data_IF_716046710968
#
_entry.id   IF_716046710968
#
_cell.length_a   1.000
_cell.length_b   1.000
_cell.length_c   1.000
_cell.angle_alpha   90.00
_cell.angle_beta   90.00
_cell.angle_gamma   90.00
#
_symmetry.space_group_name_H-M   'P 1'
#
loop_
_entity.id
_entity.type
_entity.pdbx_description
1 polymer ?
#
# COMPACT_ATOMS: atom_id res chain seq x y z
N UNK A 1 10.53 -1.46 4.75
CA UNK A 1 10.78 -2.54 4.78
C UNK A 1 9.95 -3.69 3.77
N UNK A 2 10.98 -4.22 3.33
CA UNK A 2 10.29 -5.51 1.97
C UNK A 2 11.02 -6.80 2.42
N UNK A 3 10.46 -7.54 2.11
CA UNK A 3 11.11 -9.26 2.20
C UNK A 3 12.53 -8.94 1.34
N UNK A 4 12.34 -8.94 0.46
CA UNK A 4 13.42 -8.66 -0.25
C UNK A 4 14.53 -8.17 0.32
N UNK A 5 14.52 -7.25 1.22
CA UNK A 5 16.13 -6.79 1.65
C UNK A 5 16.69 -7.94 2.81
N UNK A 6 16.25 -9.00 2.67
CA UNK A 6 16.54 -9.88 3.31
C UNK A 6 17.04 -11.46 2.28
N UNK A 7 18.22 -11.31 3.34
CA UNK A 7 18.93 -13.14 2.57
C UNK A 7 18.50 -14.52 3.36
N UNK A 8 17.87 -13.57 4.48
CA UNK A 8 17.39 -14.92 5.93
C UNK A 8 16.03 -14.35 6.38
N UNK A 9 15.46 -15.81 5.99
CA UNK A 9 13.84 -15.60 6.50
C UNK A 9 13.52 -15.32 8.59
N UNK A 10 14.53 -15.21 8.90
CA UNK A 10 14.08 -15.28 10.13
C UNK A 10 14.53 -13.90 10.75
N UNK A 11 15.85 -13.64 9.93
CA UNK A 11 16.19 -11.56 10.29
C UNK A 11 15.32 -11.03 9.73
N UNK A 12 14.39 -11.25 8.44
CA UNK A 12 13.21 -10.39 8.37
C UNK A 12 12.00 -10.46 9.28
N UNK A 13 11.86 -12.09 9.67
CA UNK A 13 10.44 -12.20 11.02
C UNK A 13 11.11 -10.90 11.96
N UNK A 14 11.94 -11.30 12.73
CA UNK A 14 12.91 -10.65 13.92
C UNK A 14 12.94 -9.37 13.62
N UNK A 15 12.70 -8.65 12.47
CA UNK A 15 13.03 -7.20 12.20
C UNK A 15 11.70 -6.82 12.21
N UNK A 16 10.46 -7.78 11.44
CA UNK A 16 8.94 -7.19 11.57
C UNK A 16 8.74 -7.61 12.68
N UNK A 17 8.94 -8.08 13.44
CA UNK A 17 8.38 -8.21 15.07
C UNK A 17 8.89 -6.78 15.67
N UNK A 18 10.32 -6.71 15.66
CA UNK A 18 10.31 -5.27 16.27
C UNK A 18 9.84 -4.11 16.26
N UNK A 19 9.17 -3.87 14.47
CA UNK A 19 8.38 -3.11 14.65
C UNK A 19 7.25 -2.93 15.13
N UNK A 20 6.56 -4.15 15.32
CA UNK A 20 5.11 -4.10 16.26
C UNK A 20 5.18 -3.33 17.45
N UNK A 21 3.47 -3.07 17.85
CA UNK A 21 3.10 -1.95 18.65
C UNK A 21 4.08 -2.55 20.11
N UNK A 22 4.61 -2.48 21.19
CA UNK A 22 5.36 -2.32 22.34
C UNK A 22 6.26 -3.54 21.98
N UNK A 23 7.12 -3.28 21.08
CA UNK A 23 8.44 -4.06 20.37
C UNK A 23 8.31 -5.51 19.90
N UNK A 24 7.08 -5.56 19.74
CA UNK A 24 6.36 -7.20 19.49
C UNK A 24 6.46 -7.95 20.74
N UNK A 25 6.18 -7.33 21.79
CA UNK A 25 5.36 -8.18 23.10
C UNK A 25 4.48 -9.05 22.85
N UNK A 26 4.59 -10.52 22.82
CA UNK A 26 3.28 -11.25 22.71
C UNK A 26 3.18 -11.48 21.24
N UNK A 27 4.01 -11.18 20.53
CA UNK A 27 4.11 -11.59 18.80
C UNK A 27 4.32 -12.77 18.95
N UNK A 28 4.83 -13.67 19.47
CA UNK A 28 5.20 -15.40 19.15
C UNK A 28 4.35 -15.92 19.48
N UNK A 29 3.21 -15.19 20.52
CA UNK A 29 1.67 -15.70 21.07
C UNK A 29 0.91 -16.00 19.87
N UNK A 30 0.86 -14.52 19.19
CA UNK A 30 -0.40 -14.45 18.14
C UNK A 30 0.11 -15.21 17.14
N UNK A 31 1.51 -15.38 16.98
CA UNK A 31 1.97 -16.01 15.79
C UNK A 31 1.56 -17.71 15.75
N UNK A 32 2.03 -17.97 17.03
CA UNK A 32 1.75 -19.27 17.69
C UNK A 32 0.49 -19.87 16.90
N UNK A 33 -0.89 -18.78 17.68
CA UNK A 33 -1.81 -19.20 17.52
C UNK A 33 -2.68 -19.33 16.01
N UNK A 34 -1.80 -18.38 15.19
CA UNK A 34 -2.68 -18.57 13.96
C UNK A 34 -1.96 -19.45 13.18
N UNK A 35 -0.11 -20.06 13.29
CA UNK A 35 -0.26 -20.61 12.64
C UNK A 35 -0.44 -22.31 13.39
N UNK A 36 -1.55 -22.33 14.41
CA UNK A 36 -1.95 -23.77 15.24
C UNK A 36 -1.08 -24.15 15.69
N UNK A 37 -0.01 -24.00 16.11
CA UNK A 37 1.34 -24.05 16.91
C UNK A 37 1.90 -24.05 18.45
N UNK A 38 2.59 -24.67 18.61
CA UNK A 38 3.07 -24.06 20.24
C UNK A 38 4.20 -23.01 20.07
N UNK A 39 4.00 -22.03 21.04
CA UNK A 39 4.81 -20.78 20.99
C UNK A 39 6.25 -21.34 21.27
N UNK A 40 6.51 -21.90 22.12
CA UNK A 40 8.02 -22.96 21.77
C UNK A 40 8.37 -23.50 20.68
N UNK A 41 7.71 -24.07 19.91
CA UNK A 41 8.13 -24.13 18.37
C UNK A 41 8.48 -23.23 17.49
N UNK A 42 7.74 -21.91 18.05
CA UNK A 42 7.68 -20.33 17.16
C UNK A 42 9.14 -19.96 17.79
N UNK A 43 9.28 -20.13 19.10
CA UNK A 43 10.55 -19.55 19.62
C UNK A 43 11.58 -20.50 19.06
N UNK A 44 12.02 -21.47 19.06
CA UNK A 44 12.78 -22.51 18.18
C UNK A 44 12.98 -22.25 17.22
N UNK A 45 11.73 -22.19 16.41
CA UNK A 45 12.21 -21.80 14.89
C UNK A 45 13.11 -20.67 15.07
N UNK A 46 12.41 -19.06 15.22
CA UNK A 46 13.16 -17.89 15.49
C UNK A 46 14.46 -16.98 16.28
N UNK A 47 14.37 -18.04 17.24
CA UNK A 47 15.50 -17.72 18.42
C UNK A 47 16.78 -18.96 17.99
N UNK A 48 16.36 -19.95 17.77
CA UNK A 48 16.77 -21.55 17.41
C UNK A 48 17.14 -21.92 16.02
N UNK A 49 17.45 -22.99 16.06
CA UNK A 49 18.27 -23.72 14.56
C UNK A 49 16.98 -24.42 13.90
N UNK A 50 15.68 -24.53 14.68
CA UNK A 50 14.73 -25.37 13.70
C UNK A 50 13.74 -24.32 12.66
N UNK A 51 13.50 -24.55 11.68
CA UNK A 51 13.11 -24.40 10.31
C UNK A 51 11.62 -24.54 10.35
N UNK A 52 10.55 -23.44 9.65
CA UNK A 52 9.33 -23.54 9.33
C UNK A 52 9.03 -24.87 8.34
N UNK A 53 7.82 -25.71 8.11
CA UNK A 53 8.00 -26.20 7.24
C UNK A 53 7.10 -25.47 5.88
N UNK A 54 6.91 -25.33 4.60
CA UNK A 54 6.22 -25.11 3.60
C UNK A 54 5.16 -24.54 4.19
N UNK A 55 4.07 -25.29 4.50
CA UNK A 55 2.35 -25.34 4.99
C UNK A 55 2.68 -24.16 5.88
N UNK A 56 3.53 -23.86 7.03
CA UNK A 56 3.48 -23.44 8.54
C UNK A 56 4.24 -21.77 7.63
N UNK A 57 5.05 -22.25 6.57
CA UNK A 57 5.81 -20.54 6.14
C UNK A 57 4.99 -19.98 5.14
N UNK A 58 3.46 -20.67 4.89
CA UNK A 58 2.22 -20.18 3.94
C UNK A 58 1.11 -19.47 4.59
N UNK A 59 0.54 -20.37 5.98
CA UNK A 59 0.33 -20.05 6.91
C UNK A 59 0.86 -18.21 7.62
N UNK A 60 2.24 -18.44 7.66
CA UNK A 60 2.45 -16.82 8.28
C UNK A 60 3.02 -16.11 6.89
N UNK A 61 2.96 -16.18 5.74
CA UNK A 61 3.46 -15.26 4.60
C UNK A 61 1.59 -14.82 4.54
N UNK A 62 0.49 -15.33 4.97
CA UNK A 62 -0.95 -15.38 4.91
C UNK A 62 -0.71 -14.21 6.84
N UNK A 63 -0.44 -14.82 7.27
CA UNK A 63 -0.50 -13.82 8.76
C UNK A 63 0.23 -12.72 8.83
N UNK A 64 1.24 -12.53 7.47
CA UNK A 64 2.28 -10.97 7.71
C UNK A 64 1.51 -10.79 6.53
N UNK A 65 0.47 -10.64 5.61
CA UNK A 65 -0.19 -10.15 4.62
C UNK A 65 0.97 -9.71 3.66
N UNK A 66 1.86 -10.89 3.22
CA UNK A 66 2.76 -11.02 1.90
C UNK A 66 1.81 -11.24 1.07
N UNK A 67 2.20 -9.84 -0.18
CA UNK A 67 1.51 -9.98 -1.27
C UNK A 67 2.39 -11.56 -2.24
N UNK A 68 1.29 -11.75 -3.63
CA UNK A 68 1.97 -12.87 -3.87
C UNK A 68 3.47 -12.96 -3.94
N UNK A 69 4.42 -12.19 -4.87
CA UNK A 69 5.47 -12.26 -5.06
C UNK A 69 6.35 -12.06 -3.72
N UNK A 70 5.95 -11.35 -2.64
CA UNK A 70 6.66 -11.13 -1.45
C UNK A 70 6.20 -12.52 -0.76
N UNK A 71 5.16 -13.75 -0.76
CA UNK A 71 4.84 -14.38 -0.38
C UNK A 71 6.54 -15.64 -1.28
N UNK A 72 5.59 -15.98 -2.10
CA UNK A 72 6.55 -16.85 -2.85
C UNK A 72 8.47 -16.38 -2.54
N UNK A 73 9.00 -15.18 -2.84
CA UNK A 73 10.25 -15.18 -2.17
C UNK A 73 10.41 -15.46 -1.20
N UNK A 74 9.45 -15.61 0.18
CA UNK A 74 9.62 -15.59 1.28
C UNK A 74 9.85 -17.43 1.97
N UNK A 75 9.24 -17.94 0.63
CA UNK A 75 9.19 -19.31 0.79
C UNK A 75 10.21 -20.12 0.00
N UNK A 76 11.12 -19.23 -0.78
CA UNK A 76 11.99 -19.39 -1.42
C UNK A 76 13.66 -19.39 -0.10
N UNK A 77 13.35 -18.41 0.48
CA UNK A 77 14.00 -17.72 1.48
C UNK A 77 14.02 -18.95 2.58
N UNK A 78 12.92 -19.11 2.73
CA UNK A 78 13.26 -20.93 3.92
C UNK A 78 13.38 -22.11 2.95
N UNK A 79 13.17 -22.33 1.72
CA UNK A 79 14.03 -23.33 0.96
C UNK A 79 15.50 -23.26 1.28
N UNK A 80 15.57 -22.50 1.25
CA UNK A 80 17.40 -22.04 1.03
C UNK A 80 17.84 -21.92 2.43
N UNK A 81 17.27 -21.79 3.43
CA UNK A 81 17.91 -21.91 4.76
C UNK A 81 17.91 -23.68 5.14
N UNK A 82 16.51 -24.34 4.87
CA UNK A 82 16.47 -26.28 4.92
C UNK A 82 17.47 -26.69 4.57
N UNK A 83 17.58 -26.14 2.76
CA UNK A 83 18.65 -26.94 2.23
C UNK A 83 20.05 -27.46 2.26
N UNK A 84 20.27 -29.06 2.87
CA UNK A 84 21.28 -29.70 3.50
C UNK A 84 22.23 -29.74 2.12
N UNK A 85 21.98 -29.88 0.88
CA UNK A 85 22.84 -29.74 -0.14
C UNK A 85 23.50 -28.31 -0.18
N UNK A 86 24.99 -28.26 -0.69
CA UNK A 86 25.49 -27.89 -1.43
C UNK A 86 25.00 -27.57 -2.82
N UNK A 87 24.67 -27.87 -3.67
CA UNK A 87 24.57 -27.97 -4.78
C UNK A 87 23.10 -27.33 -5.34
N UNK A 88 21.88 -27.52 -3.94
CA UNK A 88 21.17 -27.20 -3.97
C UNK A 88 20.55 -25.65 -3.24
N UNK A 89 21.89 -25.43 -2.06
CA UNK A 89 21.86 -24.17 -1.25
C UNK A 89 22.47 -23.22 -3.01
N UNK A 90 23.37 -23.50 -3.62
CA UNK A 90 24.04 -22.29 -4.78
C UNK A 90 22.76 -22.12 -5.63
N UNK A 91 21.93 -23.04 -6.25
CA UNK A 91 21.18 -22.62 -7.00
C UNK A 91 20.02 -22.03 -6.47
N UNK A 92 19.53 -22.10 -5.33
CA UNK A 92 18.66 -21.52 -4.10
C UNK A 92 18.97 -19.91 -4.48
N UNK A 93 20.41 -19.76 -3.94
CA UNK A 93 20.78 -18.69 -3.66
C UNK A 93 20.98 -17.72 -4.90
N UNK A 94 21.13 -18.43 -6.28
CA UNK A 94 21.13 -17.90 -7.35
C UNK A 94 19.46 -17.57 -7.92
N UNK A 95 18.60 -17.89 -7.16
CA UNK A 95 17.31 -17.80 -7.50
C UNK A 95 16.86 -16.30 -6.34
N UNK A 96 17.70 -16.79 -5.64
CA UNK A 96 17.08 -15.34 -4.27
C UNK A 96 17.74 -14.00 -5.54
N UNK A 97 19.01 -14.23 -5.23
CA UNK A 97 19.95 -12.86 -6.10
C UNK A 97 18.78 -12.21 -7.40
N UNK A 98 18.66 -13.17 -7.97
CA UNK A 98 17.65 -12.61 -9.55
C UNK A 98 16.56 -12.13 -8.97
N UNK A 99 15.48 -12.71 -8.03
CA UNK A 99 14.56 -11.94 -7.41
C UNK A 99 14.19 -10.47 -6.80
N UNK A 100 15.78 -10.56 -6.33
CA UNK A 100 16.15 -9.32 -5.44
C UNK A 100 17.22 -8.31 -6.57
N UNK A 101 17.06 -8.65 -7.51
CA UNK A 101 17.88 -8.04 -8.61
C UNK A 101 16.96 -7.40 -8.80
N UNK A 102 15.86 -8.37 -9.52
CA UNK A 102 14.08 -7.98 -10.37
C UNK A 102 13.45 -6.64 -9.62
N UNK A 103 13.81 -6.83 -8.43
CA UNK A 103 12.54 -6.09 -7.12
C UNK A 103 13.32 -5.03 -7.03
N UNK A 104 15.07 -4.83 -7.43
CA UNK A 104 15.87 -3.69 -7.32
C UNK A 104 15.69 -3.08 -8.58
N UNK A 105 15.63 -3.38 -10.00
CA UNK A 105 15.13 -2.52 -10.91
C UNK A 105 14.20 -2.41 -10.94
N UNK A 106 13.32 -2.51 -10.77
CA UNK A 106 11.42 -2.33 -10.73
C UNK A 106 11.73 -0.97 -9.82
N UNK A 107 12.41 -1.46 -8.74
CA UNK A 107 12.35 -0.22 -7.30
C UNK A 107 13.39 1.14 -8.27
N UNK A 108 13.92 0.94 -9.08
CA UNK A 108 14.68 1.70 -9.91
C UNK A 108 14.33 2.03 -11.02
N UNK A 109 13.76 1.57 -11.66
CA UNK A 109 12.70 1.85 -13.09
C UNK A 109 12.04 2.85 -12.41
N UNK A 110 11.03 3.17 -11.42
CA UNK A 110 10.13 3.70 -10.58
C UNK A 110 10.76 4.85 -10.17
N UNK A 111 12.24 4.83 -10.21
CA UNK A 111 13.08 6.26 -9.58
C UNK A 111 13.78 6.70 -10.84
N UNK A 112 13.56 6.46 -12.38
CA UNK A 112 14.39 7.01 -12.90
C UNK A 112 13.91 7.96 -14.42
N UNK A 113 12.57 7.66 -14.45
CA UNK A 113 11.79 8.29 -15.48
C UNK A 113 10.40 8.89 -15.33
N UNK A 114 10.26 9.35 -14.12
CA UNK A 114 8.81 9.54 -14.09
C UNK A 114 8.78 10.27 -12.79
N UNK A 115 9.22 10.88 -11.89
CA UNK A 115 8.91 11.45 -10.80
C UNK A 115 8.77 13.09 -10.63
N UNK A 116 8.11 13.09 -10.37
CA UNK A 116 7.85 15.21 -10.01
C UNK A 116 8.82 15.10 -8.89
N UNK A 117 9.15 16.37 -8.49
CA UNK A 117 9.95 17.01 -7.98
C UNK A 117 9.55 16.99 -6.92
N UNK A 118 10.55 17.13 -5.61
CA UNK A 118 9.82 17.48 -3.90
C UNK A 118 9.15 18.16 -3.80
N UNK A 119 9.47 19.20 -4.44
CA UNK A 119 8.82 20.74 -4.51
C UNK A 119 7.11 20.84 -4.89
N UNK A 120 7.58 19.99 -6.62
CA UNK A 120 6.09 19.59 -7.38
C UNK A 120 5.18 18.40 -5.61
N UNK A 121 6.23 17.78 -5.38
CA UNK A 121 4.96 17.21 -4.73
C UNK A 121 4.59 17.82 -3.32
N UNK A 122 5.00 19.19 -2.72
CA UNK A 122 4.12 19.58 -1.97
C UNK A 122 3.48 20.56 -2.10
N UNK A 123 3.70 20.65 -3.57
CA UNK A 123 2.11 22.02 -4.34
C UNK A 123 0.89 20.49 -4.63
N UNK A 124 1.59 19.54 -5.19
CA UNK A 124 0.37 18.39 -5.44
C UNK A 124 -0.04 17.82 -4.34
N UNK A 125 0.44 17.78 -2.63
CA UNK A 125 -0.06 17.65 -1.61
C UNK A 125 -0.31 18.33 -0.60
N UNK A 126 -1.08 19.62 -1.26
CA UNK A 126 -0.55 20.85 -0.68
C UNK A 126 -2.42 20.89 -0.47
N UNK A 127 -3.08 20.16 -1.12
CA UNK A 127 -5.07 19.97 -0.93
C UNK A 127 -5.14 18.81 -1.81
N UNK A 128 -6.32 18.47 -1.75
CA UNK A 128 -7.25 17.49 -2.17
C UNK A 128 -7.60 17.66 -3.52
N UNK A 129 -7.62 19.25 -3.76
CA UNK A 129 -7.74 19.58 -5.00
C UNK A 129 -7.03 18.91 -6.32
N UNK A 130 -5.64 18.67 -6.28
CA UNK A 130 -4.59 18.54 -6.87
C UNK A 130 -5.10 17.15 -7.40
N UNK A 131 -4.99 16.17 -6.42
CA UNK A 131 -5.47 14.88 -6.60
C UNK A 131 -6.56 14.08 -7.20
N UNK A 132 -7.50 14.91 -6.89
CA UNK A 132 -9.30 15.31 -7.27
C UNK A 132 -9.16 15.43 -8.89
N UNK A 133 -8.78 16.49 -8.85
CA UNK A 133 -8.68 16.97 -10.62
C UNK A 133 -8.11 16.06 -11.62
N UNK A 134 -6.65 15.30 -10.85
CA UNK A 134 -6.04 14.37 -11.36
C UNK A 134 -6.44 12.94 -11.80
N UNK A 135 -7.80 12.67 -10.86
CA UNK A 135 -8.46 11.49 -11.04
C UNK A 135 -9.56 12.07 -12.10
N UNK A 136 -10.00 12.84 -11.96
CA UNK A 136 -11.44 13.52 -12.65
C UNK A 136 -11.28 13.51 -13.92
N UNK A 137 -9.87 13.76 -14.19
CA UNK A 137 -9.57 13.99 -15.89
C UNK A 137 -9.66 12.42 -16.41
N UNK A 138 -9.27 11.42 -15.93
CA UNK A 138 -9.32 9.85 -16.65
C UNK A 138 -10.77 10.00 -16.77
N UNK A 139 -11.87 10.55 -16.58
CA UNK A 139 -13.43 10.28 -17.03
C UNK A 139 -13.58 11.00 -18.28
N UNK A 140 -13.85 10.02 -19.05
CA UNK A 140 -13.77 11.13 -20.64
C UNK A 140 -15.01 12.26 -20.72
N UNK A 141 -15.83 12.40 -19.84
CA UNK A 141 -16.88 13.72 -20.00
C UNK A 141 -16.00 14.82 -19.16
N UNK A 142 -14.95 14.53 -18.64
CA UNK A 142 -14.32 15.52 -17.51
C UNK A 142 -13.42 16.39 -18.27
N UNK A 143 -12.85 16.59 -19.81
CA UNK A 143 -11.85 16.90 -20.94
C UNK A 143 -11.42 18.78 -20.29
N UNK A 144 -12.26 19.11 -19.68
CA UNK A 144 -11.69 20.80 -19.39
C UNK A 144 -12.32 21.73 -18.01
N UNK A 145 -11.42 22.38 -17.76
CA UNK A 145 -11.63 23.43 -16.79
C UNK A 145 -12.90 23.66 -16.46
N UNK A 146 -13.75 23.25 -17.43
CA UNK A 146 -15.78 23.97 -16.91
C UNK A 146 -16.07 22.98 -16.50
N UNK A 147 -15.98 22.03 -17.28
CA UNK A 147 -16.99 20.45 -16.50
C UNK A 147 -16.14 20.20 -15.41
N UNK A 148 -15.11 20.31 -15.23
CA UNK A 148 -14.42 19.85 -13.77
C UNK A 148 -14.77 20.29 -12.81
N UNK A 149 -14.96 21.96 -12.81
CA UNK A 149 -15.34 23.07 -11.93
C UNK A 149 -16.99 23.22 -11.53
N UNK A 150 -17.72 22.50 -12.76
CA UNK A 150 -18.86 22.36 -12.24
C UNK A 150 -19.31 21.25 -11.62
N UNK A 151 -18.28 20.13 -12.12
CA UNK A 151 -18.68 19.01 -10.88
C UNK A 151 -18.05 19.25 -9.23
N UNK A 152 -17.02 19.99 -9.47
CA UNK A 152 -16.57 20.24 -8.05
C UNK A 152 -17.12 21.03 -7.49
N UNK A 153 -17.86 22.17 -7.72
CA UNK A 153 -18.26 23.45 -7.35
C UNK A 153 -17.60 24.40 -6.83
N UNK A 154 -16.15 24.00 -7.82
CA UNK A 154 -14.90 25.38 -7.52
C UNK A 154 -14.78 26.14 -8.41
N UNK A 155 -14.69 27.68 -8.05
CA UNK A 155 -13.95 28.05 -9.08
C UNK A 155 -13.75 27.96 -10.38
N UNK A 156 -13.66 28.28 -11.87
CA UNK A 156 -13.05 27.66 -13.14
C UNK A 156 -11.56 28.36 -13.21
N UNK A 157 -11.02 29.49 -12.47
CA UNK A 157 -9.90 29.64 -12.92
C UNK A 157 -8.73 28.83 -11.82
N UNK A 158 -9.67 28.89 -10.36
CA UNK A 158 -8.50 27.52 -9.44
C UNK A 158 -8.53 26.61 -10.33
N UNK A 159 -9.66 25.79 -10.80
CA UNK A 159 -9.60 24.46 -11.67
C UNK A 159 -8.38 24.37 -12.73
N UNK A 160 -8.37 25.35 -13.59
CA UNK A 160 -7.75 26.19 -14.29
C UNK A 160 -5.82 26.18 -14.33
N UNK A 161 -6.12 26.83 -12.80
CA UNK A 161 -4.09 26.74 -12.48
C UNK A 161 -4.06 25.49 -11.88
N UNK A 162 -4.92 24.48 -11.00
CA UNK A 162 -4.52 23.18 -11.26
C UNK A 162 -3.96 22.17 -12.33
N UNK A 163 -5.31 22.38 -13.45
CA UNK A 163 -4.74 22.09 -14.75
C UNK A 163 -3.44 22.13 -15.31
N UNK A 164 -3.03 23.33 -15.32
CA UNK A 164 -1.63 23.86 -15.70
C UNK A 164 -0.71 23.94 -14.95
N UNK A 165 -0.59 23.84 -13.80
CA UNK A 165 0.30 22.77 -12.58
C UNK A 165 0.66 21.07 -13.54
N UNK A 166 -0.91 20.86 -13.43
CA UNK A 166 -0.78 18.57 -13.59
C UNK A 166 0.02 18.87 -15.58
N UNK A 167 -0.08 19.46 -16.51
CA UNK A 167 0.35 19.54 -17.54
C UNK A 167 1.67 19.76 -17.47
N UNK A 168 2.13 21.10 -16.40
CA UNK A 168 3.49 21.21 -16.70
C UNK A 168 4.61 20.40 -15.96
N UNK A 169 3.59 19.34 -14.56
CA UNK A 169 4.60 18.44 -14.08
C UNK A 169 3.96 17.09 -15.06
N UNK A 170 3.28 16.79 -15.84
CA UNK A 170 3.22 15.62 -16.63
C UNK A 170 2.50 14.44 -16.49
N UNK A 171 1.97 15.24 -15.45
CA UNK A 171 0.62 14.42 -14.26
C UNK A 171 -0.87 14.17 -16.02
N UNK A 172 -0.85 14.86 -16.51
CA UNK A 172 -2.17 15.40 -17.66
C UNK A 172 -1.31 15.97 -18.74
N UNK A 173 -1.86 15.02 -19.61
CA UNK A 173 -1.27 15.32 -20.93
C UNK A 173 -2.75 15.56 -21.62
N UNK A 174 -2.42 16.52 -22.65
CA UNK A 174 -3.48 17.53 -23.54
C UNK A 174 -3.39 16.50 -24.80
N UNK A 175 -3.92 15.76 -25.40
CA UNK A 175 -4.20 15.30 -26.86
C UNK A 175 -5.16 15.67 -27.75
N UNK A 176 -4.66 16.83 -28.54
CA UNK A 176 -6.15 17.78 -29.26
C UNK A 176 -6.67 18.58 -28.28
N UNK A 177 -8.20 17.92 -28.31
CA UNK A 177 -9.39 18.47 -27.21
C UNK A 177 -9.39 17.74 -25.87
N UNK A 178 -8.57 16.77 -25.72
CA UNK A 178 -8.93 15.86 -24.53
C UNK A 178 -7.53 15.41 -23.80
N UNK A 179 -8.36 15.48 -22.65
CA UNK A 179 -6.92 15.82 -21.69
C UNK A 179 -6.93 14.09 -20.92
N UNK A 180 -6.00 13.48 -20.59
CA UNK A 180 -5.27 12.02 -20.63
C UNK A 180 -4.85 12.03 -19.45
N UNK A 181 -4.60 11.18 -18.63
CA UNK A 181 -3.60 10.72 -17.71
C UNK A 181 -2.25 11.14 -18.37
N UNK A 182 -1.25 11.37 -17.36
CA UNK A 182 0.35 11.45 -17.88
C UNK A 182 0.71 10.40 -17.13
N UNK A 183 2.04 10.19 -17.87
CA UNK A 183 3.04 9.18 -17.16
C UNK A 183 3.37 9.26 -15.93
N UNK A 184 3.35 10.03 -15.49
CA UNK A 184 4.53 10.82 -13.63
C UNK A 184 3.97 9.76 -12.97
N UNK A 185 4.18 9.37 -11.76
CA UNK A 185 3.49 8.86 -10.56
C UNK A 185 3.51 10.17 -9.58
N UNK A 186 2.45 9.71 -8.84
CA UNK A 186 2.60 10.95 -7.67
C UNK A 186 2.87 10.09 -6.74
N UNK A 187 3.11 8.48 -6.64
CA UNK A 187 3.51 7.78 -5.15
C UNK A 187 4.51 8.45 -4.69
N UNK A 188 3.78 7.98 -3.05
CA UNK A 188 4.38 8.52 -1.84
C UNK A 188 4.96 7.18 -1.41
N UNK A 189 6.39 7.54 -0.92
CA UNK A 189 6.71 6.78 -0.04
C UNK A 189 6.00 7.01 1.58
N UNK A 190 6.12 5.87 2.24
CA UNK A 190 5.63 5.85 3.93
C UNK A 190 6.11 6.86 4.64
N UNK A 191 7.50 6.65 4.11
CA UNK A 191 8.59 7.82 4.91
C UNK A 191 8.13 9.35 4.80
N UNK A 192 7.62 9.62 3.50
CA UNK A 192 7.44 11.06 3.16
C UNK A 192 6.64 11.50 3.75
N UNK A 193 6.76 12.92 4.89
CA UNK A 193 6.19 13.73 6.00
C UNK A 193 4.82 14.25 4.72
N UNK A 194 4.91 13.78 3.54
CA UNK A 194 3.75 14.11 2.85
C UNK A 194 2.45 13.57 3.04
N UNK A 195 2.68 12.32 3.30
CA UNK A 195 1.82 10.95 3.54
C UNK A 195 0.89 11.26 4.48
N UNK A 196 0.79 12.17 5.94
CA UNK A 196 0.17 12.51 7.01
C UNK A 196 -0.58 13.92 5.93
N UNK A 197 -0.41 14.50 5.23
CA UNK A 197 -0.64 15.88 4.94
C UNK A 197 -1.89 15.46 3.73
N UNK A 198 -1.40 14.65 3.06
CA UNK A 198 -2.45 13.91 1.79
C UNK A 198 -3.43 13.12 2.97
N UNK A 199 -3.36 12.83 3.85
CA UNK A 199 -4.26 11.65 4.62
C UNK A 199 -5.20 12.87 5.48
N UNK A 200 -4.74 13.93 5.72
CA UNK A 200 -5.64 15.17 6.32
C UNK A 200 -6.80 15.40 5.34
N UNK A 201 -5.84 15.78 4.17
CA UNK A 201 -7.14 16.68 3.65
C UNK A 201 -7.78 16.07 2.76
N UNK A 202 -7.84 14.40 2.18
CA UNK A 202 -9.00 13.53 2.13
C UNK A 202 -9.84 13.44 3.48
N UNK A 203 -9.46 13.54 4.55
CA UNK A 203 -10.14 13.78 5.73
C UNK A 203 -11.15 14.66 6.20
N UNK A 204 -10.41 15.77 5.83
CA UNK A 204 -11.21 17.47 6.10
C UNK A 204 -12.02 17.49 4.64
N UNK A 205 -12.01 16.69 3.61
CA UNK A 205 -13.19 16.21 2.74
C UNK A 205 -14.23 15.84 2.92
N UNK A 206 -13.96 14.65 3.38
CA UNK A 206 -14.64 13.70 4.00
C UNK A 206 -15.81 14.22 4.95
N UNK A 207 -15.35 15.00 5.68
CA UNK A 207 -16.33 15.93 6.99
C UNK A 207 -16.88 17.29 6.32
N UNK A 208 -16.31 17.74 5.28
CA UNK A 208 -17.46 18.76 4.37
C UNK A 208 -18.52 17.86 4.04
N UNK A 209 -17.90 16.90 3.19
CA UNK A 209 -19.42 15.77 2.55
C UNK A 209 -20.09 15.01 3.47
N UNK A 210 -19.42 14.92 5.00
CA UNK A 210 -20.77 14.56 5.89
C UNK A 210 -21.94 15.54 5.67
N UNK A 211 -21.76 17.01 6.04
CA UNK A 211 -22.61 17.94 6.06
C UNK A 211 -23.23 18.05 4.84
N UNK A 212 -22.73 17.62 3.46
CA UNK A 212 -23.17 17.47 2.11
C UNK A 212 -24.04 16.29 1.56
N UNK A 213 -24.01 15.50 2.69
CA UNK A 213 -24.37 14.15 2.32
C UNK A 213 -25.59 13.82 1.16
N UNK A 214 -25.54 12.66 0.33
CA UNK A 214 -26.05 12.04 -0.65
C UNK A 214 -26.58 10.83 0.34
N UNK A 215 -27.74 10.45 -0.14
CA UNK A 215 -28.32 8.80 -0.24
C UNK A 215 -27.10 7.76 -0.51
N UNK A 216 -26.26 8.26 -1.66
CA UNK A 216 -25.43 7.32 -2.16
C UNK A 216 -23.99 6.93 -0.87
N UNK A 217 -23.79 8.24 0.05
CA UNK A 217 -22.64 8.43 1.02
C UNK A 217 -23.13 6.93 1.97
N UNK A 218 -22.04 6.84 2.01
CA UNK A 218 -21.62 5.90 3.43
C UNK A 218 -20.56 7.10 4.36
N UNK A 219 -21.50 6.98 5.32
CA UNK A 219 -20.72 7.43 6.86
C UNK A 219 -20.42 6.79 7.59
N UNK A 220 -19.64 5.87 8.27
CA UNK A 220 -19.66 4.67 9.28
C UNK A 220 -18.90 5.59 10.62
N UNK A 221 -18.27 5.79 11.45
CA UNK A 221 -18.08 5.35 12.43
C UNK A 221 -18.52 4.73 13.57
N UNK A 222 -17.64 4.02 14.50
CA UNK A 222 -18.08 3.47 15.89
C UNK A 222 -17.07 2.56 16.25
N UNK A 223 -16.93 3.72 17.66
CA UNK A 223 -15.99 3.38 18.40
C UNK A 223 -16.35 2.12 19.32
N UNK A 224 -15.17 1.12 19.73
CA UNK A 224 -15.64 -0.12 19.99
C UNK A 224 -15.06 -0.50 21.26
N UNK A 225 -15.49 -0.97 22.20
CA UNK A 225 -14.47 -2.40 23.20
C UNK A 225 -14.66 -3.48 22.40
N UNK A 226 -13.53 -4.44 22.84
CA UNK A 226 -12.88 -5.52 22.30
C UNK A 226 -12.05 -6.18 22.83
N UNK A 227 -11.63 -7.88 22.94
CA UNK A 227 -10.57 -8.21 23.24
C UNK A 227 -9.21 -8.11 22.22
N UNK A 228 -7.88 -8.29 22.90
CA UNK A 228 -7.18 -7.97 21.52
C UNK A 228 -6.89 -8.82 20.68
N UNK A 229 -7.73 -10.20 20.86
CA UNK A 229 -7.46 -11.30 20.15
C UNK A 229 -8.85 -10.80 18.48
N UNK A 230 -9.76 -10.11 19.12
CA UNK A 230 -10.64 -9.88 17.99
C UNK A 230 -10.26 -8.23 17.27
N UNK A 231 -9.70 -7.36 18.07
CA UNK A 231 -8.83 -6.78 17.56
C UNK A 231 -7.46 -6.21 16.49
N UNK A 232 -6.87 -8.08 16.92
CA UNK A 232 -5.86 -8.16 16.00
C UNK A 232 -6.61 -9.16 15.02
N UNK A 233 -7.74 -10.09 14.77
CA UNK A 233 -8.24 -10.75 13.72
C UNK A 233 -8.80 -9.83 12.51
N UNK A 234 -10.04 -8.57 13.28
CA UNK A 234 -10.43 -7.10 12.55
C UNK A 234 -9.32 -6.59 11.90
N UNK A 235 -8.19 -6.16 12.43
CA UNK A 235 -6.77 -5.47 11.56
C UNK A 235 -6.49 -6.56 10.17
N UNK A 236 -6.40 -7.55 10.31
CA UNK A 236 -5.80 -8.65 9.58
C UNK A 236 -6.95 -8.32 8.18
N UNK A 237 -8.23 -8.41 8.21
CA UNK A 237 -9.27 -8.05 7.23
C UNK A 237 -9.14 -6.92 6.46
N UNK A 238 -8.41 -5.56 7.10
CA UNK A 238 -8.30 -4.58 6.41
C UNK A 238 -7.51 -4.42 5.15
N UNK A 239 -6.61 -5.03 4.96
CA UNK A 239 -5.82 -5.23 4.10
C UNK A 239 -6.44 -6.14 3.41
N UNK A 240 -6.80 -7.11 3.28
CA UNK A 240 -7.48 -8.22 2.00
C UNK A 240 -8.42 -7.05 1.75
N UNK A 241 -9.44 -6.43 2.10
CA UNK A 241 -10.23 -5.58 1.29
C UNK A 241 -9.73 -4.64 0.45
N UNK A 242 -8.72 -3.89 1.42
CA UNK A 242 -7.73 -2.96 0.33
C UNK A 242 -7.63 -3.87 -1.05
N UNK A 243 -6.86 -5.07 -0.63
CA UNK A 243 -6.53 -5.63 -1.92
C UNK A 243 -7.66 -5.99 -3.11
N UNK A 244 -8.79 -6.96 -2.41
CA UNK A 244 -9.95 -6.90 -3.44
C UNK A 244 -10.23 -5.69 -4.03
N UNK A 245 -10.95 -4.46 -3.31
CA UNK A 245 -11.11 -3.46 -3.98
C UNK A 245 -10.22 -3.00 -4.92
N UNK A 246 -8.72 -2.99 -5.14
CA UNK A 246 -7.81 -2.82 -5.53
C UNK A 246 -7.92 -3.55 -7.07
N UNK A 247 -8.32 -5.03 -6.97
CA UNK A 247 -8.06 -5.85 -7.75
C UNK A 247 -9.15 -5.33 -8.81
N UNK A 248 -10.52 -4.95 -8.51
CA UNK A 248 -11.70 -4.52 -9.15
C UNK A 248 -11.28 -3.36 -9.59
N UNK A 249 -10.68 -2.60 -9.01
CA UNK A 249 -10.73 -1.38 -9.71
C UNK A 249 -9.88 -1.12 -11.28
N UNK A 250 -8.93 -1.64 -10.72
CA UNK A 250 -7.96 -1.63 -12.09
C UNK A 250 -8.23 -1.76 -13.18
N UNK A 251 -9.30 -3.10 -13.52
CA UNK A 251 -9.62 -3.02 -14.83
C UNK A 251 -10.86 -3.09 -15.33
N UNK A 252 -11.39 -2.02 -14.69
CA UNK A 252 -12.81 -0.78 -14.05
C UNK A 252 -12.63 0.19 -15.64
N UNK A 253 -13.51 0.60 -16.01
CA UNK A 253 -13.43 1.56 -16.63
C UNK A 253 -13.75 2.64 -15.69
N UNK A 254 -13.11 4.04 -16.09
CA UNK A 254 -13.05 4.86 -15.32
C UNK A 254 -14.55 6.36 -15.80
N UNK A 255 -14.89 5.77 -15.21
CA UNK A 255 -16.60 6.57 -15.14
C UNK A 255 -16.84 7.30 -13.99
N UNK A 256 -16.56 6.77 -12.92
CA UNK A 256 -16.71 7.87 -11.46
C UNK A 256 -15.69 7.81 -10.72
N UNK A 257 -15.79 8.70 -10.24
CA UNK A 257 -14.53 8.75 -8.63
C UNK A 257 -15.58 9.03 -7.44
N UNK A 258 -14.57 7.79 -5.99
CA UNK A 258 -14.91 7.54 -4.94
C UNK A 258 -13.58 7.45 -4.05
N UNK A 259 -13.80 8.02 -3.14
CA UNK A 259 -12.60 8.23 -1.92
C UNK A 259 -13.33 7.26 -0.76
N UNK A 260 -12.42 6.54 -0.43
CA UNK A 260 -12.75 5.29 0.50
C UNK A 260 -11.50 5.41 1.40
N UNK A 261 -11.96 6.27 2.64
CA UNK A 261 -11.44 6.57 3.50
C UNK A 261 -10.86 5.27 5.17
N UNK A 262 -10.42 4.69 5.43
CA UNK A 262 -10.45 3.56 6.64
C UNK A 262 -9.11 4.08 7.68
N UNK A 263 -9.67 4.09 8.96
CA UNK A 263 -9.21 4.68 9.79
C UNK A 263 -9.00 3.16 10.64
N UNK A 264 -8.38 2.62 11.63
CA UNK A 264 -7.71 1.64 12.71
C UNK A 264 -7.07 1.91 13.55
N UNK A 265 -7.11 2.28 14.92
CA UNK A 265 -5.97 2.89 15.54
C UNK A 265 -6.72 2.22 17.47
N UNK A 266 -6.30 2.50 18.45
CA UNK A 266 -5.93 2.52 19.86
C UNK A 266 -6.40 3.98 19.48
N UNK A 267 -6.93 4.68 20.36
CA UNK A 267 -7.01 5.87 21.57
C UNK A 267 -6.92 5.93 22.62
#
# INVERSE_FOLDING_TARGET
MTVFEFQDYKSFINKWISIQPKGGHGEYRRMANALHVSTTMISQVFKGDKHLSLELAQELSDYLNLNLKEGDFFLLLIEFARAGSYKLKERLLRQIKEQQEEARKLKNLIKDETKISEESKSIFYSSWMYSGIHLLVDIASMNDSESISQRLNLPRNQVQKILDFLMQEKLVNKKGNQLEIGQAKTLLSKESPLVIRHHQNWRFRSLDKMIEKKDSDFFYSAPMSMSEEVAFKIRQKIPNLVKEITEEIIPSKSETVRTLILDWFEY
#
